data_IF_617229564308
#
_entry.id   IF_617229564308
#
_cell.length_a   1.000
_cell.length_b   1.000
_cell.length_c   1.000
_cell.angle_alpha   90.00
_cell.angle_beta   90.00
_cell.angle_gamma   90.00
#
_symmetry.space_group_name_H-M   'P 1'
#
loop_
_entity.id
_entity.type
_entity.pdbx_description
1 polymer ?
#
# COMPACT_ATOMS: atom_id res chain seq x y z
N UNK A 1 97.99 7.18 53.37
CA UNK A 1 97.52 8.51 52.69
C UNK A 1 96.95 8.56 51.62
N UNK A 2 95.80 9.32 51.49
CA UNK A 2 95.12 9.96 50.74
C UNK A 2 94.47 8.81 49.27
N UNK A 3 93.62 8.87 48.98
CA UNK A 3 92.23 8.34 48.02
C UNK A 3 92.45 9.44 47.30
N UNK A 4 91.74 8.93 45.67
CA UNK A 4 91.42 9.76 44.98
C UNK A 4 90.43 9.20 43.94
N UNK A 5 89.15 8.63 43.42
CA UNK A 5 88.80 7.89 42.18
C UNK A 5 88.75 8.64 41.00
N UNK A 6 89.22 8.34 39.81
CA UNK A 6 88.11 8.56 38.61
C UNK A 6 87.56 7.14 37.80
N UNK A 7 86.32 7.56 37.48
CA UNK A 7 85.70 6.09 36.68
C UNK A 7 86.26 5.74 35.39
N UNK A 8 86.43 4.66 34.84
CA UNK A 8 86.04 4.22 33.78
C UNK A 8 84.76 4.36 33.21
N UNK A 9 84.48 4.48 31.43
CA UNK A 9 83.18 3.93 30.91
C UNK A 9 84.41 2.93 29.71
N UNK A 10 83.49 1.91 30.11
CA UNK A 10 83.62 0.77 28.62
C UNK A 10 82.20 0.47 28.17
N UNK A 11 81.67 0.99 26.39
CA UNK A 11 81.27 0.26 25.87
C UNK A 11 81.45 -0.84 25.69
N UNK A 12 80.37 -2.27 25.59
CA UNK A 12 80.65 -3.10 24.56
C UNK A 12 79.14 -3.40 24.01
N UNK A 13 79.13 -3.44 23.02
CA UNK A 13 77.98 -4.03 22.23
C UNK A 13 77.75 -5.72 22.06
N UNK A 14 76.18 -5.56 21.82
CA UNK A 14 75.89 -6.82 21.57
C UNK A 14 74.39 -6.76 20.34
N UNK A 15 74.74 -7.55 19.44
CA UNK A 15 73.78 -7.54 18.05
C UNK A 15 72.66 -8.50 18.13
N UNK A 16 71.59 -8.21 17.65
CA UNK A 16 70.85 -9.65 17.64
C UNK A 16 70.21 -10.63 18.44
N UNK A 17 68.86 -10.47 18.72
CA UNK A 17 67.68 -11.51 18.47
C UNK A 17 66.32 -11.25 18.88
N UNK A 18 65.52 -11.24 17.47
CA UNK A 18 64.19 -10.46 17.86
C UNK A 18 63.25 -12.20 18.21
N UNK A 19 62.59 -12.39 19.56
CA UNK A 19 61.61 -13.00 19.67
C UNK A 19 60.22 -11.79 19.63
N UNK A 20 59.15 -12.38 19.22
CA UNK A 20 58.22 -11.42 18.92
C UNK A 20 57.50 -12.04 19.87
N UNK A 21 57.40 -11.75 21.31
CA UNK A 21 56.44 -12.00 22.95
C UNK A 21 55.38 -11.22 22.69
N UNK A 22 54.09 -11.66 22.78
CA UNK A 22 52.64 -11.15 22.67
C UNK A 22 52.53 -10.88 24.08
N UNK A 23 52.59 -9.53 24.70
CA UNK A 23 51.92 -9.02 25.61
C UNK A 23 50.88 -7.93 25.31
N UNK A 24 49.85 -8.27 26.03
CA UNK A 24 48.08 -7.17 26.12
C UNK A 24 48.82 -6.22 25.66
N UNK A 25 48.53 -5.33 25.00
CA UNK A 25 48.04 -4.11 24.70
C UNK A 25 46.04 -4.47 24.51
N UNK A 26 45.33 -3.94 25.76
CA UNK A 26 43.94 -3.66 25.89
C UNK A 26 43.49 -2.75 24.65
N UNK A 27 43.42 -3.15 23.46
CA UNK A 27 42.49 -2.41 22.60
C UNK A 27 41.13 -2.55 23.30
N UNK A 28 40.56 -0.90 23.71
CA UNK A 28 39.28 -0.60 23.64
C UNK A 28 38.35 -1.33 22.42
N UNK A 29 38.13 -2.14 22.10
CA UNK A 29 37.25 -2.31 21.10
C UNK A 29 36.04 -1.29 21.55
N UNK A 30 36.05 -0.11 21.06
CA UNK A 30 34.83 0.61 20.73
C UNK A 30 33.82 -0.23 20.22
N UNK A 31 32.54 -0.76 20.77
CA UNK A 31 31.68 -1.40 20.37
C UNK A 31 31.29 0.06 19.41
N UNK A 32 31.55 0.35 18.17
CA UNK A 32 30.80 1.05 17.38
C UNK A 32 29.27 0.86 17.02
N UNK A 33 28.34 1.67 18.14
CA UNK A 33 27.32 2.20 17.53
C UNK A 33 27.17 2.38 16.51
N UNK A 34 26.07 1.52 15.59
CA UNK A 34 25.83 1.75 14.13
C UNK A 34 25.57 3.84 14.26
N UNK A 35 26.14 4.26 12.95
CA UNK A 35 26.32 5.37 12.71
C UNK A 35 24.83 5.74 12.58
N UNK A 36 24.12 7.13 12.85
CA UNK A 36 22.58 7.56 12.68
C UNK A 36 22.71 6.97 11.35
N UNK A 37 23.61 7.81 9.99
CA UNK A 37 23.45 7.47 8.99
C UNK A 37 22.73 6.02 8.75
N UNK A 38 24.04 4.74 9.70
CA UNK A 38 23.51 3.28 9.05
C UNK A 38 22.33 2.88 9.50
N UNK A 39 21.31 3.54 10.57
CA UNK A 39 20.48 3.30 11.06
C UNK A 39 19.17 4.47 10.48
N UNK A 40 19.30 5.12 9.53
CA UNK A 40 18.86 5.67 8.96
C UNK A 40 18.43 4.91 7.37
N UNK A 41 19.52 4.34 7.06
CA UNK A 41 19.48 3.42 5.90
C UNK A 41 18.90 2.37 6.53
N UNK A 42 19.34 1.30 7.53
CA UNK A 42 18.65 0.44 8.08
C UNK A 42 16.63 0.69 8.29
N UNK A 43 16.42 1.88 8.85
CA UNK A 43 14.85 2.36 8.62
C UNK A 43 14.47 2.87 7.04
N UNK A 44 14.94 3.49 6.20
CA UNK A 44 14.70 3.18 5.13
C UNK A 44 14.68 1.61 4.16
N UNK A 45 15.70 0.73 4.23
CA UNK A 45 15.36 -1.09 3.90
C UNK A 45 13.88 -1.60 4.70
N UNK A 46 13.83 -1.16 5.93
CA UNK A 46 12.73 -1.68 6.45
C UNK A 46 11.09 -1.05 6.44
N UNK A 47 11.19 0.09 5.38
CA UNK A 47 9.97 0.60 4.75
C UNK A 47 10.06 0.18 3.51
N UNK A 48 10.69 -1.13 2.94
CA UNK A 48 10.42 -1.64 2.23
C UNK A 48 11.31 -1.47 0.95
N UNK A 49 12.24 -0.12 1.11
CA UNK A 49 12.86 0.13 -0.58
C UNK A 49 13.97 -0.95 -0.57
N UNK A 50 14.15 -1.14 -1.86
CA UNK A 50 15.64 -1.65 -1.27
C UNK A 50 16.62 -1.22 -1.66
N UNK A 51 18.23 -1.77 -1.10
CA UNK A 51 19.04 -0.79 -1.08
C UNK A 51 20.01 -0.09 -2.69
N UNK A 52 19.35 -0.67 -3.36
CA UNK A 52 19.19 -0.05 -4.89
C UNK A 52 18.61 0.97 -4.96
N UNK A 53 17.51 1.59 -4.70
CA UNK A 53 16.82 2.74 -4.41
C UNK A 53 17.23 3.75 -3.71
N UNK A 54 18.20 3.53 -2.69
CA UNK A 54 18.58 4.32 -1.66
C UNK A 54 20.06 5.34 -2.88
N UNK A 55 19.90 6.59 -2.76
CA UNK A 55 21.10 7.48 -3.08
C UNK A 55 21.46 8.45 -1.68
N UNK A 56 22.72 8.32 -1.53
CA UNK A 56 23.34 9.54 -1.10
C UNK A 56 23.42 10.91 -1.47
N UNK A 57 22.55 11.67 -0.66
CA UNK A 57 22.29 13.23 -1.60
C UNK A 57 23.26 14.09 -0.18
N UNK A 58 24.04 13.43 0.47
CA UNK A 58 24.86 14.39 1.00
C UNK A 58 23.95 14.46 2.56
N UNK A 59 23.58 15.23 2.74
CA UNK A 59 22.91 15.56 4.28
C UNK A 59 22.12 14.89 4.27
N UNK A 60 21.08 13.95 3.32
CA UNK A 60 19.77 13.14 2.96
C UNK A 60 20.19 11.66 2.02
N UNK A 61 19.28 10.57 2.44
CA UNK A 61 19.13 9.75 1.72
C UNK A 61 17.88 10.21 0.70
N UNK A 62 18.16 10.58 -0.19
CA UNK A 62 17.07 10.09 -1.32
C UNK A 62 16.24 8.90 -2.15
N UNK A 63 15.28 8.52 -1.89
CA UNK A 63 14.80 7.06 -2.38
C UNK A 63 14.04 7.15 -3.59
N UNK A 64 14.55 6.48 -4.55
CA UNK A 64 13.30 6.47 -5.74
C UNK A 64 13.40 7.72 -6.43
N UNK A 65 14.00 8.78 -6.15
CA UNK A 65 14.14 10.36 -6.26
C UNK A 65 13.43 11.20 -6.39
N UNK A 66 12.36 11.00 -5.32
CA UNK A 66 11.32 11.99 -4.65
C UNK A 66 11.10 11.85 -2.89
N UNK A 67 11.68 10.72 -2.41
CA UNK A 67 11.68 10.77 -1.13
C UNK A 67 12.48 10.91 -0.72
N UNK A 68 12.87 11.99 0.64
CA UNK A 68 14.03 12.39 1.45
C UNK A 68 14.21 11.98 2.79
N UNK A 69 15.25 11.55 3.03
CA UNK A 69 15.12 11.18 4.83
C UNK A 69 16.55 11.69 4.92
N UNK A 70 16.50 12.89 6.08
CA UNK A 70 17.34 13.14 6.32
C UNK A 70 18.37 12.25 7.52
N UNK A 71 19.68 12.66 6.73
CA UNK A 71 20.85 11.80 8.36
C UNK A 71 20.65 11.68 9.50
N UNK A 72 20.01 13.31 9.84
CA UNK A 72 20.38 13.47 11.23
C UNK A 72 19.06 13.09 11.72
N UNK A 73 17.69 12.68 11.18
CA UNK A 73 16.26 12.34 11.96
C UNK A 73 16.88 11.37 12.72
N UNK A 74 15.76 11.49 13.83
CA UNK A 74 15.40 10.57 14.74
C UNK A 74 14.69 9.49 14.13
N UNK A 75 15.79 8.42 14.30
CA UNK A 75 14.92 7.16 13.54
C UNK A 75 13.84 6.66 14.02
N UNK A 76 12.97 6.22 13.88
CA UNK A 76 11.91 6.07 14.87
C UNK A 76 12.23 4.31 15.44
N UNK A 77 11.97 4.57 16.62
CA UNK A 77 12.50 2.96 16.81
C UNK A 77 11.11 1.87 16.44
N UNK A 78 11.13 0.93 15.53
CA UNK A 78 10.65 0.32 14.90
C UNK A 78 10.89 -1.63 15.68
N UNK A 79 11.73 -1.45 16.81
CA UNK A 79 11.56 -2.23 17.81
C UNK A 79 10.62 -2.37 18.74
N UNK A 80 9.73 -2.02 19.05
CA UNK A 80 8.66 -2.32 20.00
C UNK A 80 6.91 -2.96 18.67
N UNK A 81 6.43 -3.21 19.42
CA UNK A 81 5.17 -3.71 18.94
C UNK A 81 4.64 -2.86 17.94
N UNK A 82 4.27 -3.46 16.24
CA UNK A 82 3.58 -1.86 15.52
C UNK A 82 2.53 -2.64 15.66
N UNK A 83 1.63 -1.81 15.61
CA UNK A 83 -0.02 -2.54 15.66
C UNK A 83 -0.65 -2.39 14.52
N UNK A 84 0.55 -2.96 13.50
CA UNK A 84 -0.20 -3.01 11.78
C UNK A 84 -1.25 -3.94 11.73
N UNK A 85 -1.85 -4.13 10.95
CA UNK A 85 -3.10 -4.65 10.08
C UNK A 85 -2.51 -6.55 9.90
N UNK A 86 -2.79 -7.49 10.28
CA UNK A 86 -1.48 -9.02 10.05
C UNK A 86 -2.61 -9.48 9.12
N UNK A 87 -1.97 -10.79 8.69
CA UNK A 87 -2.96 -12.06 7.71
C UNK A 87 -2.01 -13.18 7.99
N UNK A 88 -2.73 -14.21 7.61
CA UNK A 88 -2.02 -15.52 8.01
C UNK A 88 -0.77 -16.24 7.00
N UNK A 89 -1.05 -15.18 5.41
CA UNK A 89 -0.60 -15.76 4.73
C UNK A 89 -1.71 -16.46 3.47
N UNK A 90 -2.83 -17.09 3.88
CA UNK A 90 -4.03 -17.52 3.42
C UNK A 90 -4.91 -17.14 3.14
N UNK A 91 -5.85 -17.04 2.52
CA UNK A 91 -6.95 -16.51 1.95
C UNK A 91 -7.92 -17.31 1.57
N UNK A 92 -9.34 -16.93 1.51
CA UNK A 92 -10.36 -17.37 1.22
C UNK A 92 -10.47 -17.14 -0.45
N UNK A 93 -10.81 -18.19 -1.59
CA UNK A 93 -10.27 -17.67 -3.00
C UNK A 93 -11.27 -16.82 -3.65
N UNK A 94 -11.14 -15.98 -4.56
CA UNK A 94 -12.24 -15.27 -5.68
C UNK A 94 -13.70 -16.15 -5.57
N UNK A 95 -13.72 -17.47 -5.85
CA UNK A 95 -14.37 -18.16 -6.33
C UNK A 95 -15.68 -18.29 -4.57
N UNK A 96 -14.87 -18.32 -3.92
CA UNK A 96 -15.63 -18.78 -1.87
C UNK A 96 -15.99 -17.71 -1.56
N UNK A 97 -15.44 -16.20 -1.68
CA UNK A 97 -15.38 -14.91 -0.73
C UNK A 97 -16.89 -14.52 -1.13
N UNK A 98 -17.35 -14.70 -2.02
CA UNK A 98 -18.61 -13.86 -2.85
C UNK A 98 -19.78 -14.56 -1.84
N UNK A 99 -19.84 -15.51 -1.43
CA UNK A 99 -20.91 -16.07 -0.54
C UNK A 99 -19.99 -17.12 0.26
N UNK A 100 -19.68 -16.74 1.65
CA UNK A 100 -19.39 -17.34 2.64
C UNK A 100 -20.18 -17.53 3.74
N UNK A 101 -21.19 -18.88 3.59
CA UNK A 101 -22.55 -19.62 3.74
C UNK A 101 -21.85 -20.25 5.54
N UNK A 102 -22.54 -19.86 6.49
CA UNK A 102 -22.73 -19.08 7.83
C UNK A 102 -24.08 -20.48 8.21
N UNK A 103 -23.51 -21.71 8.81
CA UNK A 103 -24.45 -22.23 9.76
C UNK A 103 -24.25 -21.74 11.59
N UNK A 104 -25.51 -21.47 11.72
CA UNK A 104 -25.03 -21.31 13.41
C UNK A 104 -25.82 -22.61 13.93
N UNK A 105 -25.34 -23.03 15.11
CA UNK A 105 -25.69 -24.49 15.70
C UNK A 105 -26.90 -24.11 16.92
N UNK A 106 -27.53 -24.76 17.50
CA UNK A 106 -28.58 -24.93 18.11
C UNK A 106 -28.31 -24.34 19.46
N UNK A 107 -27.17 -24.62 19.93
CA UNK A 107 -26.40 -23.72 21.08
C UNK A 107 -26.02 -22.19 21.34
N UNK A 108 -25.88 -21.95 20.08
CA UNK A 108 -25.82 -20.53 19.48
C UNK A 108 -26.92 -19.80 19.10
N UNK A 109 -28.25 -20.40 18.97
CA UNK A 109 -29.40 -19.96 18.53
C UNK A 109 -30.10 -18.35 19.33
N UNK A 110 -29.57 -18.69 20.72
CA UNK A 110 -30.07 -17.61 21.47
C UNK A 110 -29.40 -16.41 21.38
N UNK A 111 -28.03 -16.29 20.71
CA UNK A 111 -27.07 -15.21 20.24
C UNK A 111 -27.12 -14.39 18.81
N UNK A 112 -28.07 -15.56 17.90
CA UNK A 112 -28.52 -15.20 16.49
C UNK A 112 -28.20 -13.79 15.90
N UNK A 113 -29.16 -12.80 17.03
CA UNK A 113 -28.84 -11.03 16.54
C UNK A 113 -27.56 -10.92 16.62
N UNK A 114 -26.65 -11.13 17.59
CA UNK A 114 -25.30 -10.90 17.68
C UNK A 114 -24.68 -11.44 16.16
N UNK A 115 -24.91 -13.12 15.95
CA UNK A 115 -24.08 -13.55 14.75
C UNK A 115 -24.28 -12.68 13.77
N UNK A 116 -25.78 -12.20 13.37
CA UNK A 116 -26.47 -11.29 12.63
C UNK A 116 -25.14 -9.78 12.35
N UNK A 117 -25.13 -9.42 13.61
CA UNK A 117 -24.50 -7.80 13.61
C UNK A 117 -22.95 -8.21 13.51
N UNK A 118 -22.26 -9.38 13.63
CA UNK A 118 -20.88 -9.61 13.48
C UNK A 118 -21.28 -10.01 11.88
N UNK A 119 -21.86 -10.51 10.98
CA UNK A 119 -21.93 -10.53 9.67
C UNK A 119 -22.08 -9.22 9.42
N UNK A 120 -23.39 -8.45 9.61
CA UNK A 120 -23.37 -7.08 8.64
C UNK A 120 -21.98 -6.14 8.65
N UNK A 121 -21.27 -6.42 10.06
CA UNK A 121 -19.84 -5.60 10.09
C UNK A 121 -19.12 -6.00 8.61
N UNK A 122 -18.41 -7.66 8.33
CA UNK A 122 -17.76 -7.91 7.50
C UNK A 122 -18.56 -7.52 6.01
N UNK A 123 -19.97 -7.93 5.89
CA UNK A 123 -20.56 -7.17 4.88
C UNK A 123 -20.84 -6.11 3.95
N UNK A 124 -20.75 -5.23 5.24
CA UNK A 124 -20.58 -4.11 4.98
C UNK A 124 -19.58 -3.06 4.35
N UNK A 125 -18.37 -3.57 5.06
CA UNK A 125 -17.11 -3.22 4.87
C UNK A 125 -17.25 -2.75 3.30
N UNK A 126 -16.25 -1.37 2.75
CA UNK A 126 -16.60 -0.99 1.45
C UNK A 126 -15.52 -1.86 0.52
N UNK A 127 -15.84 -2.01 -0.79
CA UNK A 127 -14.56 -2.04 -1.73
C UNK A 127 -14.29 -3.48 -1.56
N UNK A 128 -14.72 -4.36 -0.54
CA UNK A 128 -14.81 -5.83 -0.99
C UNK A 128 -15.92 -6.62 -1.89
N UNK A 129 -15.15 -7.98 -2.13
CA UNK A 129 -15.71 -8.97 -2.40
C UNK A 129 -16.95 -10.12 -1.63
N UNK A 130 -16.03 -9.56 -0.16
CA UNK A 130 -16.36 -10.55 0.93
C UNK A 130 -17.82 -10.26 1.10
N UNK A 131 -18.64 -11.63 1.52
CA UNK A 131 -19.64 -11.56 1.64
C UNK A 131 -20.23 -13.05 2.36
N UNK A 132 -20.43 -12.73 3.27
CA UNK A 132 -21.52 -14.04 4.58
C UNK A 132 -22.58 -13.87 4.12
N UNK A 133 -23.47 -15.33 4.51
CA UNK A 133 -24.69 -15.29 4.30
C UNK A 133 -25.23 -16.82 5.62
N UNK A 134 -26.20 -16.10 6.36
CA UNK A 134 -26.55 -17.62 7.32
C UNK A 134 -27.30 -18.25 6.43
N UNK A 135 -27.10 -19.80 6.35
CA UNK A 135 -28.37 -20.85 6.04
C UNK A 135 -28.45 -21.46 7.26
N UNK A 136 -29.45 -21.98 7.02
CA UNK A 136 -30.69 -22.98 8.05
C UNK A 136 -30.47 -24.54 8.05
N UNK A 137 -29.80 -24.77 6.46
CA UNK A 137 -30.08 -26.55 6.34
C UNK A 137 -28.86 -26.58 5.22
N UNK A 138 -28.47 -27.49 4.99
CA UNK A 138 -27.61 -27.63 3.39
C UNK A 138 -26.52 -27.68 3.80
N UNK A 139 -25.49 -27.14 2.60
CA UNK A 139 -24.17 -27.33 3.28
C UNK A 139 -23.70 -25.16 3.42
N UNK A 140 -22.48 -25.76 4.08
CA UNK A 140 -22.14 -24.51 5.04
C UNK A 140 -20.76 -24.48 4.64
N UNK A 141 -19.75 -23.13 5.20
CA UNK A 141 -18.35 -22.90 4.86
C UNK A 141 -17.84 -22.90 6.10
N UNK A 142 -18.78 -22.30 7.33
CA UNK A 142 -18.02 -22.01 8.64
C UNK A 142 -19.41 -22.73 9.32
N UNK A 143 -19.12 -23.16 10.87
CA UNK A 143 -20.36 -23.41 11.69
C UNK A 143 -19.92 -22.51 12.68
N UNK A 144 -20.82 -21.56 13.38
CA UNK A 144 -21.21 -21.45 15.04
C UNK A 144 -21.52 -22.49 16.07
N UNK A 145 -20.26 -22.60 16.80
CA UNK A 145 -21.24 -23.35 18.00
C UNK A 145 -20.66 -22.58 19.17
N UNK A 146 -21.16 -23.13 20.50
CA UNK A 146 -21.04 -23.16 21.59
C UNK A 146 -19.95 -23.76 21.75
N UNK A 147 -18.91 -23.29 22.76
CA UNK A 147 -17.39 -24.57 23.44
C UNK A 147 -17.25 -24.30 24.77
N UNK A 148 -17.26 -24.23 25.79
CA UNK A 148 -16.28 -24.20 27.04
C UNK A 148 -14.66 -24.30 26.78
N UNK A 149 -13.95 -22.93 26.48
CA UNK A 149 -12.77 -22.60 25.73
C UNK A 149 -11.50 -22.80 27.46
N UNK A 150 -12.38 -22.68 28.46
CA UNK A 150 -11.83 -23.15 29.46
C UNK A 150 -11.73 -20.77 29.88
N UNK A 151 -10.81 -20.53 31.20
CA UNK A 151 -11.08 -19.76 31.63
C UNK A 151 -10.03 -18.20 30.83
N UNK A 152 -11.11 -17.22 30.45
CA UNK A 152 -10.21 -16.32 29.74
C UNK A 152 -10.37 -16.67 28.20
N UNK A 153 -10.26 -17.84 27.84
CA UNK A 153 -10.80 -18.45 26.53
C UNK A 153 -12.80 -17.85 26.21
N UNK A 154 -12.54 -16.58 25.12
CA UNK A 154 -14.06 -16.03 25.04
C UNK A 154 -14.55 -16.33 23.27
N UNK A 155 -13.40 -16.81 22.46
CA UNK A 155 -13.63 -16.94 21.09
C UNK A 155 -12.54 -17.84 20.82
N UNK A 156 -13.11 -18.77 19.59
CA UNK A 156 -11.91 -19.08 18.86
C UNK A 156 -12.50 -20.12 17.83
N UNK A 157 -11.78 -19.22 16.60
CA UNK A 157 -11.83 -19.93 15.04
C UNK A 157 -10.59 -20.84 14.22
N UNK A 158 -11.16 -21.00 13.29
CA UNK A 158 -9.62 -21.52 12.32
C UNK A 158 -9.47 -20.80 11.43
N UNK A 159 -8.57 -20.59 10.84
CA UNK A 159 -7.66 -20.00 10.06
C UNK A 159 -8.52 -20.25 8.54
N UNK A 160 -8.08 -19.97 7.36
CA UNK A 160 -8.83 -20.16 6.29
C UNK A 160 -7.27 -20.96 5.88
N UNK A 161 -7.66 -21.89 4.60
CA UNK A 161 -6.33 -22.54 3.65
C UNK A 161 -7.15 -22.93 2.48
N UNK A 162 -6.69 -23.35 1.26
CA UNK A 162 -6.34 -23.71 0.30
C UNK A 162 -7.83 -23.35 -0.45
N UNK A 163 -7.79 -22.10 -0.41
CA UNK A 163 -8.89 -20.78 -0.70
C UNK A 163 -10.51 -21.05 -0.34
N UNK A 164 -10.39 -22.53 0.91
CA UNK A 164 -11.74 -22.03 1.80
C UNK A 164 -11.59 -21.37 2.84
N UNK A 165 -12.72 -20.89 3.62
CA UNK A 165 -12.80 -20.26 4.72
C UNK A 165 -12.60 -21.08 5.81
N UNK A 166 -12.06 -20.53 7.31
CA UNK A 166 -11.59 -21.35 8.59
C UNK A 166 -13.11 -21.79 8.81
N UNK A 167 -13.24 -22.95 9.05
CA UNK A 167 -14.74 -24.02 8.92
C UNK A 167 -15.57 -23.45 10.61
N UNK A 168 -14.71 -23.22 11.18
CA UNK A 168 -15.47 -23.29 12.55
C UNK A 168 -15.14 -21.74 13.34
N UNK A 169 -16.26 -21.46 14.11
CA UNK A 169 -16.11 -20.31 14.95
C UNK A 169 -16.67 -21.47 16.59
N UNK A 170 -15.58 -20.96 17.38
CA UNK A 170 -16.48 -21.86 19.09
C UNK A 170 -16.42 -20.49 20.02
N UNK A 171 -17.57 -20.19 20.52
CA UNK A 171 -17.48 -19.31 21.43
C UNK A 171 -17.94 -19.95 23.01
N UNK A 172 -17.34 -19.03 23.83
CA UNK A 172 -17.24 -20.05 25.03
C UNK A 172 -18.96 -18.85 25.46
N UNK A 173 -19.92 -19.16 25.55
CA UNK A 173 -21.20 -18.48 25.61
C UNK A 173 -21.09 -18.14 27.01
N UNK A 174 -21.43 -19.38 28.04
CA UNK A 174 -21.35 -19.19 29.30
C UNK A 174 -20.21 -18.19 29.72
N UNK A 175 -18.87 -18.12 29.67
CA UNK A 175 -18.07 -16.99 29.82
C UNK A 175 -18.26 -15.61 29.35
N UNK A 176 -18.91 -15.14 28.65
CA UNK A 176 -19.35 -14.32 27.83
C UNK A 176 -20.92 -13.45 28.51
N UNK A 177 -21.48 -14.59 28.88
CA UNK A 177 -22.80 -14.55 29.02
C UNK A 177 -23.54 -13.14 29.98
N UNK A 178 -22.19 -12.32 30.50
CA UNK A 178 -22.88 -11.55 31.00
C UNK A 178 -22.12 -9.84 30.74
N UNK A 179 -21.50 -10.15 29.31
CA UNK A 179 -21.28 -9.11 28.57
C UNK A 179 -22.47 -8.29 27.98
N UNK A 180 -22.13 -7.19 27.70
CA UNK A 180 -23.06 -6.53 26.54
C UNK A 180 -23.80 -7.23 25.82
N UNK A 181 -24.77 -6.50 24.68
CA UNK A 181 -25.03 -7.23 22.92
C UNK A 181 -23.50 -6.98 22.46
N UNK A 182 -23.48 -5.51 22.33
CA UNK A 182 -21.89 -5.07 21.99
C UNK A 182 -20.59 -6.07 21.95
N UNK A 183 -20.64 -6.07 23.08
CA UNK A 183 -19.12 -6.96 23.65
C UNK A 183 -19.17 -8.48 23.06
N UNK A 184 -20.52 -9.27 23.10
CA UNK A 184 -20.80 -10.40 22.96
C UNK A 184 -20.62 -10.85 21.25
N UNK A 185 -21.08 -9.30 20.90
CA UNK A 185 -21.10 -9.34 19.07
C UNK A 185 -19.76 -9.04 18.64
N UNK A 186 -18.98 -8.29 19.39
CA UNK A 186 -17.43 -7.84 19.08
C UNK A 186 -16.65 -9.27 18.95
N UNK A 187 -16.58 -10.17 19.85
CA UNK A 187 -16.57 -11.44 20.05
C UNK A 187 -16.61 -12.25 19.02
N UNK A 188 -17.64 -12.82 18.61
CA UNK A 188 -17.85 -13.06 17.25
C UNK A 188 -17.58 -12.69 15.80
N UNK A 189 -17.58 -11.12 16.00
CA UNK A 189 -16.85 -10.21 14.91
C UNK A 189 -15.40 -10.70 14.54
N UNK A 190 -14.79 -10.28 15.80
CA UNK A 190 -13.69 -11.47 15.95
C UNK A 190 -12.90 -12.46 15.54
N UNK A 191 -13.65 -13.56 15.71
CA UNK A 191 -13.47 -14.84 15.18
C UNK A 191 -13.93 -14.87 13.69
N UNK A 192 -14.75 -14.42 13.36
CA UNK A 192 -14.91 -14.11 11.84
C UNK A 192 -13.76 -14.22 10.99
N UNK A 193 -13.26 -12.49 11.35
CA UNK A 193 -11.89 -12.11 11.03
C UNK A 193 -11.15 -13.61 10.73
N UNK A 194 -10.23 -14.16 11.65
CA UNK A 194 -9.90 -15.30 11.68
C UNK A 194 -10.34 -16.26 10.64
N UNK A 195 -11.65 -16.27 10.22
CA UNK A 195 -11.87 -17.53 8.96
C UNK A 195 -11.75 -17.12 8.00
N UNK A 196 -11.65 -15.67 7.85
CA UNK A 196 -10.96 -15.09 6.48
C UNK A 196 -9.45 -14.54 6.62
N UNK A 197 -8.72 -15.22 7.56
CA UNK A 197 -7.29 -15.05 7.74
C UNK A 197 -6.79 -13.66 8.40
N UNK A 198 -7.62 -13.27 8.73
CA UNK A 198 -6.97 -12.03 9.90
C UNK A 198 -6.23 -12.56 11.38
N UNK A 199 -4.84 -11.97 11.35
CA UNK A 199 -4.53 -12.11 12.49
C UNK A 199 -4.77 -11.36 13.57
N UNK A 200 -4.30 -11.14 15.13
CA UNK A 200 -3.98 -10.21 15.61
C UNK A 200 -3.26 -8.87 15.35
N UNK A 201 -3.75 -7.66 15.81
CA UNK A 201 -2.94 -6.42 15.17
C UNK A 201 -2.30 -6.23 16.15
N UNK A 202 -2.34 -6.79 17.46
CA UNK A 202 -1.02 -6.85 18.81
C UNK A 202 -0.60 -7.76 19.10
N UNK A 203 -0.25 -8.95 17.94
CA UNK A 203 -0.21 -10.87 18.01
C UNK A 203 1.42 -10.24 18.72
N UNK A 204 2.59 -9.37 18.30
CA UNK A 204 3.91 -9.39 19.01
C UNK A 204 3.50 -8.81 20.83
N UNK A 205 2.66 -7.99 20.78
CA UNK A 205 3.13 -7.19 21.96
C UNK A 205 1.64 -8.39 23.16
N UNK A 206 1.04 -9.26 22.60
CA UNK A 206 0.62 -10.93 23.17
C UNK A 206 1.76 -11.64 23.10
N UNK A 207 2.66 -11.56 22.95
CA UNK A 207 3.90 -12.54 22.87
C UNK A 207 3.31 -13.67 22.02
N UNK A 208 2.48 -13.62 21.17
CA UNK A 208 2.09 -14.95 20.49
C UNK A 208 3.21 -14.60 18.93
N UNK A 209 3.45 -15.86 18.74
CA UNK A 209 4.66 -16.42 17.46
C UNK A 209 4.46 -16.01 15.88
N UNK A 210 5.44 -15.34 15.62
CA UNK A 210 5.48 -14.70 14.12
C UNK A 210 4.64 -16.29 13.18
N UNK A 211 5.03 -17.76 13.56
CA UNK A 211 4.39 -18.45 12.68
C UNK A 211 3.88 -19.43 13.62
N UNK A 212 2.71 -19.77 13.83
CA UNK A 212 1.64 -20.43 14.75
C UNK A 212 0.94 -21.68 13.80
N UNK A 213 -0.19 -21.83 14.58
CA UNK A 213 -1.13 -23.00 14.14
C UNK A 213 -2.60 -22.77 15.01
N UNK A 214 -3.76 -23.02 14.31
CA UNK A 214 -5.01 -23.07 14.78
C UNK A 214 -4.81 -24.88 15.86
N UNK A 215 -5.88 -25.39 16.03
CA UNK A 215 -6.48 -25.97 16.88
C UNK A 215 -6.68 -27.55 15.82
N UNK A 216 -5.77 -27.07 14.69
CA UNK A 216 -6.27 -28.47 13.42
C UNK A 216 -5.17 -28.65 12.59
N UNK A 217 -3.86 -27.54 13.48
CA UNK A 217 -2.15 -27.50 12.62
C UNK A 217 -2.41 -26.05 11.62
N UNK A 218 -3.55 -25.52 11.18
CA UNK A 218 -3.69 -24.75 9.71
C UNK A 218 -2.65 -23.57 9.96
N UNK A 219 -1.36 -23.59 9.30
CA UNK A 219 -0.48 -22.53 9.73
C UNK A 219 -1.31 -20.79 9.46
N UNK A 220 -0.37 -20.16 10.53
CA UNK A 220 -0.27 -18.97 10.79
C UNK A 220 0.46 -17.71 11.18
N UNK A 221 1.33 -17.15 9.70
CA UNK A 221 2.10 -16.34 9.88
C UNK A 221 1.55 -15.25 10.54
N UNK A 222 2.05 -14.04 10.77
CA UNK A 222 2.16 -12.90 10.84
C UNK A 222 2.81 -11.93 9.91
N UNK A 223 1.87 -11.66 9.06
CA UNK A 223 2.18 -11.29 7.50
C UNK A 223 1.97 -9.50 7.40
N UNK A 224 2.47 -8.99 7.38
CA UNK A 224 1.65 -7.68 7.50
C UNK A 224 1.04 -7.68 5.79
N UNK A 225 -0.47 -7.16 6.27
CA UNK A 225 -1.43 -6.64 5.21
C UNK A 225 -1.41 -5.59 4.02
N UNK A 226 -0.87 -6.03 3.02
CA UNK A 226 -0.09 -4.84 2.03
C UNK A 226 -1.03 -3.52 1.86
N UNK A 227 -0.07 -2.54 1.65
CA UNK A 227 -0.99 -1.40 1.80
C UNK A 227 -1.48 -0.51 2.94
N UNK A 228 -1.38 -1.41 4.30
CA UNK A 228 -2.28 -1.13 5.57
C UNK A 228 -1.71 -0.70 6.72
N UNK A 229 -0.40 -0.01 6.62
CA UNK A 229 0.66 -0.05 7.58
C UNK A 229 0.47 0.93 8.93
N UNK A 230 0.99 1.22 10.08
CA UNK A 230 1.07 2.00 10.82
C UNK A 230 0.27 1.33 12.25
N UNK A 231 0.13 1.99 13.17
CA UNK A 231 -0.75 1.75 14.60
C UNK A 231 -2.12 1.44 14.15
N UNK A 232 -2.83 0.95 14.62
CA UNK A 232 -4.37 0.73 15.30
C UNK A 232 -4.82 -0.10 16.39
N UNK A 233 -4.66 0.95 17.43
CA UNK A 233 -5.27 0.90 18.82
C UNK A 233 -6.50 0.11 18.76
N UNK A 234 -7.34 1.21 17.78
CA UNK A 234 -8.83 0.85 17.79
C UNK A 234 -9.21 -0.38 16.65
N UNK A 235 -8.21 -1.37 16.64
CA UNK A 235 -8.79 -2.71 15.93
C UNK A 235 -9.52 -3.53 16.37
N UNK A 236 -10.58 -3.98 16.00
CA UNK A 236 -11.37 -5.13 16.56
C UNK A 236 -10.49 -6.53 16.50
N UNK A 237 -9.86 -6.58 15.81
CA UNK A 237 -8.57 -7.68 15.61
C UNK A 237 -7.57 -7.74 16.64
N UNK A 238 -7.49 -6.64 17.80
CA UNK A 238 -6.84 -6.80 19.12
C UNK A 238 -7.27 -7.68 19.78
N UNK A 239 -5.99 -8.97 19.99
CA UNK A 239 -6.53 -9.90 20.77
C UNK A 239 -6.63 -9.71 22.17
N UNK A 240 -6.62 -10.67 22.95
CA UNK A 240 -6.67 -10.61 24.90
C UNK A 240 -7.54 -9.11 25.30
N UNK A 241 -8.84 -9.24 24.16
CA UNK A 241 -9.93 -8.24 24.50
C UNK A 241 -11.04 -8.90 24.73
N UNK A 242 -11.31 -9.59 25.60
CA UNK A 242 -12.64 -10.21 26.01
C UNK A 242 -13.54 -9.63 26.68
N UNK A 243 -14.69 -9.03 26.03
CA UNK A 243 -15.67 -8.44 26.48
C UNK A 243 -14.79 -6.93 27.00
N UNK A 244 -13.86 -6.83 26.43
CA UNK A 244 -13.20 -4.93 26.41
C UNK A 244 -12.74 -4.80 25.05
N UNK A 245 -12.58 -3.37 24.56
CA UNK A 245 -12.11 -3.21 23.14
C UNK A 245 -13.05 -2.46 22.03
N UNK A 246 -12.82 -2.48 21.33
CA UNK A 246 -13.42 -1.68 19.85
C UNK A 246 -14.43 -2.79 19.50
N UNK A 247 -15.90 -2.55 19.85
CA UNK A 247 -17.07 -3.55 19.26
C UNK A 247 -17.33 -3.16 17.86
N UNK A 248 -16.58 -2.18 16.89
CA UNK A 248 -16.71 -1.95 15.57
C UNK A 248 -15.36 -1.78 14.33
N UNK A 249 -15.52 -2.47 13.62
CA UNK A 249 -14.15 -2.74 12.87
C UNK A 249 -13.87 -0.85 12.81
N UNK A 250 -12.23 -0.96 12.65
CA UNK A 250 -11.50 0.70 12.54
C UNK A 250 -11.27 0.12 11.02
N UNK A 251 -11.50 1.97 10.96
CA UNK A 251 -11.01 2.46 9.52
C UNK A 251 -10.18 1.48 8.67
N UNK A 252 -8.96 0.76 9.46
CA UNK A 252 -7.50 0.21 8.83
C UNK A 252 -8.13 -1.44 9.19
N UNK A 253 -9.01 -1.93 9.82
CA UNK A 253 -9.50 -3.01 9.65
C UNK A 253 -10.67 -3.12 8.44
N UNK A 254 -11.36 -2.10 7.92
CA UNK A 254 -11.61 -1.99 6.79
C UNK A 254 -11.12 -2.30 5.71
N UNK A 255 -9.86 -1.41 5.66
CA UNK A 255 -8.93 -1.01 4.40
C UNK A 255 -8.02 -2.47 4.46
N UNK A 256 -7.74 -3.01 5.42
CA UNK A 256 -7.06 -4.37 5.52
C UNK A 256 -8.07 -5.56 4.79
N UNK A 257 -9.28 -5.76 5.34
CA UNK A 257 -10.57 -5.86 4.36
C UNK A 257 -10.47 -6.09 3.14
N UNK A 258 -10.45 -4.99 2.47
CA UNK A 258 -10.23 -4.20 1.30
C UNK A 258 -9.19 -4.40 0.11
N UNK A 259 -8.11 -4.42 1.23
CA UNK A 259 -6.96 -4.94 0.27
C UNK A 259 -6.74 -6.40 0.23
N UNK A 260 -7.38 -7.71 1.26
CA UNK A 260 -6.90 -8.91 1.03
C UNK A 260 -8.18 -9.48 0.20
N UNK A 261 -9.33 -8.62 -0.19
CA UNK A 261 -10.37 -9.08 -0.84
C UNK A 261 -11.23 -7.89 -1.81
N UNK A 262 -10.22 -7.24 -2.16
CA UNK A 262 -10.33 -6.27 -3.31
C UNK A 262 -12.13 -6.61 -4.11
N UNK A 263 -13.12 -5.45 -4.18
CA UNK A 263 -14.54 -6.06 -4.68
C UNK A 263 -13.52 -5.91 -6.34
N UNK A 264 -14.22 -7.12 -7.05
CA UNK A 264 -14.19 -7.49 -8.32
C UNK A 264 -15.28 -7.42 -8.99
N UNK A 265 -15.19 -6.08 -9.73
CA UNK A 265 -16.54 -5.99 -10.67
C UNK A 265 -16.69 -6.32 -11.74
N UNK A 266 -18.01 -6.66 -12.68
CA UNK A 266 -17.93 -7.03 -13.88
C UNK A 266 -17.37 -6.32 -14.33
N UNK A 267 -17.05 -6.65 -15.79
CA UNK A 267 -16.62 -5.70 -16.83
C UNK A 267 -17.85 -4.74 -17.76
N UNK A 268 -17.08 -3.58 -17.42
CA UNK A 268 -17.81 -2.15 -17.66
C UNK A 268 -16.93 -1.32 -18.31
N UNK A 269 -18.01 -0.18 -18.23
CA UNK A 269 -16.87 1.07 -18.59
C UNK A 269 -17.13 2.09 -17.58
N UNK A 270 -16.12 2.95 -16.96
CA UNK A 270 -16.08 4.08 -16.51
C UNK A 270 -16.54 5.62 -17.21
N UNK A 271 -17.12 5.21 -18.38
CA UNK A 271 -17.76 6.48 -18.98
C UNK A 271 -17.73 6.55 -20.19
N UNK A 272 -17.56 7.69 -20.83
CA UNK A 272 -16.69 8.06 -22.25
C UNK A 272 -15.29 8.78 -22.08
N UNK A 273 -14.90 9.10 -23.22
CA UNK A 273 -13.43 9.10 -23.17
C UNK A 273 -13.98 11.00 -22.98
N UNK A 274 -15.18 11.77 -22.80
CA UNK A 274 -15.18 12.90 -22.62
C UNK A 274 -15.70 13.14 -21.58
N UNK A 275 -15.85 12.43 -20.03
CA UNK A 275 -16.59 12.24 -19.03
C UNK A 275 -15.02 11.89 -17.98
N UNK A 276 -13.60 11.41 -18.69
CA UNK A 276 -12.71 10.70 -17.90
C UNK A 276 -12.40 11.87 -16.77
N UNK A 277 -12.17 11.75 -15.88
CA UNK A 277 -11.30 12.24 -15.27
C UNK A 277 -9.56 12.48 -15.11
N UNK A 278 -9.27 11.35 -16.13
CA UNK A 278 -7.77 10.82 -16.18
C UNK A 278 -7.59 9.56 -16.43
N UNK A 279 -6.41 9.46 -17.60
CA UNK A 279 -6.43 7.59 -18.56
C UNK A 279 -4.39 7.52 -18.20
N UNK A 280 -4.46 6.55 -18.22
CA UNK A 280 -2.81 6.36 -18.24
C UNK A 280 -2.72 4.86 -18.10
N UNK A 281 -1.39 4.76 -19.11
CA UNK A 281 -0.95 3.44 -19.09
C UNK A 281 0.32 2.75 -17.29
N UNK A 282 -0.28 1.76 -17.65
CA UNK A 282 0.44 0.83 -16.21
C UNK A 282 1.65 0.27 -16.46
N UNK A 283 1.88 -0.94 -15.84
CA UNK A 283 3.51 -0.74 -16.24
C UNK A 283 2.92 -2.19 -16.96
N UNK A 284 2.42 -2.90 -16.74
CA UNK A 284 1.74 -4.02 -17.70
C UNK A 284 0.94 -3.60 -19.32
N UNK A 285 1.18 -2.19 -19.83
CA UNK A 285 0.22 -1.33 -20.48
C UNK A 285 -1.48 -1.68 -21.26
N UNK A 286 -1.49 -2.13 -19.16
CA UNK A 286 -3.08 -1.93 -19.25
C UNK A 286 -3.39 -0.21 -18.89
N UNK A 287 -5.12 0.38 -19.47
CA UNK A 287 -5.19 1.71 -19.77
C UNK A 287 -5.96 1.81 -18.56
N UNK A 288 -5.90 2.13 -17.74
CA UNK A 288 -6.68 2.82 -16.85
C UNK A 288 -7.73 3.94 -16.94
N UNK A 289 -8.55 3.70 -16.77
CA UNK A 289 -9.65 4.79 -17.47
C UNK A 289 -10.56 5.43 -16.16
N UNK A 290 -9.77 6.50 -15.61
CA UNK A 290 -10.47 6.82 -14.32
C UNK A 290 -11.96 8.00 -14.84
N UNK A 291 -13.15 7.48 -14.48
CA UNK A 291 -14.16 8.59 -14.96
C UNK A 291 -14.76 9.01 -13.62
N UNK A 292 -15.11 10.37 -14.17
CA UNK A 292 -16.10 11.47 -13.10
C UNK A 292 -17.02 10.83 -12.30
N UNK A 293 -17.17 9.64 -12.61
CA UNK A 293 -18.45 8.84 -11.37
C UNK A 293 -17.75 8.13 -10.79
N UNK A 294 -16.56 8.17 -10.36
CA UNK A 294 -15.48 7.72 -9.15
C UNK A 294 -15.43 5.98 -9.73
N UNK A 295 -15.23 5.75 -10.56
CA UNK A 295 -14.88 4.49 -11.37
C UNK A 295 -13.92 4.57 -12.16
N UNK A 296 -12.78 3.46 -11.86
CA UNK A 296 -12.10 3.06 -12.79
C UNK A 296 -12.31 1.59 -13.85
N UNK A 297 -12.17 1.83 -14.88
CA UNK A 297 -12.01 0.70 -15.62
C UNK A 297 -10.33 0.34 -16.70
N UNK A 298 -9.91 -1.03 -15.75
CA UNK A 298 -8.72 -1.32 -16.49
C UNK A 298 -9.22 -1.74 -17.96
N UNK A 299 -8.67 -1.11 -19.21
CA UNK A 299 -8.97 -1.77 -20.51
C UNK A 299 -7.40 -1.79 -21.28
N UNK A 300 -7.90 -1.41 -22.78
CA UNK A 300 -6.72 -1.73 -23.49
C UNK A 300 -6.66 0.01 -24.35
N UNK A 301 -5.63 0.35 -25.04
CA UNK A 301 -5.25 1.35 -25.78
C UNK A 301 -6.54 1.88 -26.50
N UNK A 302 -7.35 0.79 -27.37
CA UNK A 302 -8.28 1.21 -28.56
C UNK A 302 -9.84 0.91 -27.82
N UNK A 303 -9.68 0.35 -26.29
CA UNK A 303 -11.00 -0.21 -26.00
C UNK A 303 -11.29 0.54 -23.98
N UNK A 304 -12.02 1.08 -24.09
CA UNK A 304 -12.73 1.79 -22.62
C UNK A 304 -14.07 0.84 -21.74
N UNK A 305 -13.22 -0.83 -22.10
CA UNK A 305 -14.04 -1.60 -21.18
C UNK A 305 -13.11 -2.44 -20.67
N UNK A 306 -13.35 -3.20 -19.55
CA UNK A 306 -12.70 -4.13 -18.71
C UNK A 306 -13.42 -4.02 -17.14
N UNK A 307 -12.73 -5.11 -16.64
CA UNK A 307 -12.70 -4.88 -14.77
C UNK A 307 -12.71 -2.98 -14.34
N UNK A 308 -13.75 -2.91 -13.88
CA UNK A 308 -14.50 -1.61 -13.56
C UNK A 308 -14.67 -1.67 -12.09
N UNK A 309 -13.35 -0.66 -11.38
CA UNK A 309 -13.19 -0.51 -9.75
C UNK A 309 -13.81 0.46 -9.18
N UNK A 310 -14.74 0.83 -8.60
CA UNK A 310 -15.27 2.04 -7.79
C UNK A 310 -13.28 2.75 -7.05
N UNK A 311 -13.42 3.80 -7.17
CA UNK A 311 -11.90 4.80 -6.71
C UNK A 311 -12.13 6.16 -6.07
N UNK A 312 -11.44 6.12 -4.60
CA UNK A 312 -11.89 6.88 -3.71
C UNK A 312 -10.31 8.15 -4.03
N UNK A 313 -10.84 9.40 -3.54
CA UNK A 313 -10.36 11.09 -3.32
C UNK A 313 -10.05 11.06 -2.13
N UNK A 314 -8.43 11.54 -1.87
CA UNK A 314 -8.87 12.00 -0.43
C UNK A 314 -9.53 13.20 0.12
N UNK A 315 -9.62 13.16 1.87
CA UNK A 315 -10.75 14.04 2.30
C UNK A 315 -10.40 15.59 1.82
N UNK A 316 -11.94 16.10 1.34
CA UNK A 316 -11.97 17.21 0.67
C UNK A 316 -11.84 17.68 -0.55
N UNK A 317 -11.31 16.28 -1.39
CA UNK A 317 -11.38 16.61 -3.01
C UNK A 317 -12.73 15.62 -3.20
N UNK A 318 -12.49 16.30 -4.63
CA UNK A 318 -14.07 15.10 -5.32
C UNK A 318 -13.70 15.53 -6.75
N UNK A 319 -14.21 14.50 -7.33
CA UNK A 319 -13.91 14.11 -8.68
C UNK A 319 -13.76 15.46 -9.73
N UNK A 320 -14.83 16.43 -9.55
CA UNK A 320 -15.28 18.04 -10.60
C UNK A 320 -13.26 18.21 -10.03
N UNK A 321 -12.67 18.01 -9.04
CA UNK A 321 -11.81 18.62 -8.86
C UNK A 321 -10.55 18.46 -9.40
N UNK A 322 -10.22 17.10 -9.80
CA UNK A 322 -9.28 16.70 -10.33
C UNK A 322 -9.29 17.20 -12.10
N UNK A 323 -7.46 17.66 -12.24
CA UNK A 323 -7.33 17.69 -13.91
C UNK A 323 -6.61 16.63 -14.41
N UNK A 324 -6.17 15.80 -13.83
CA UNK A 324 -5.61 14.75 -14.40
C UNK A 324 -4.91 13.56 -13.20
N UNK A 325 -4.63 12.14 -14.10
CA UNK A 325 -4.44 11.23 -13.20
C UNK A 325 -2.82 10.50 -13.75
N UNK A 326 -2.01 9.93 -13.46
CA UNK A 326 -0.81 9.12 -13.78
C UNK A 326 -0.04 8.42 -13.05
N UNK A 327 0.12 6.77 -13.78
CA UNK A 327 0.47 6.26 -13.29
C UNK A 327 1.79 5.97 -13.08
N UNK A 328 3.16 6.28 -11.99
CA UNK A 328 4.21 5.55 -11.95
C UNK A 328 5.22 4.21 -12.31
N UNK A 329 6.07 4.12 -12.44
CA UNK A 329 6.58 3.17 -12.60
C UNK A 329 6.77 2.35 -10.63
N UNK A 330 6.50 2.62 -9.94
CA UNK A 330 6.56 2.02 -8.72
C UNK A 330 5.01 1.15 -8.22
N UNK A 331 4.28 1.84 -9.46
CA UNK A 331 2.95 1.41 -9.56
C UNK A 331 1.65 1.99 -8.54
N UNK A 332 2.32 3.48 -8.23
CA UNK A 332 1.55 4.36 -7.34
C UNK A 332 1.04 5.07 -8.87
N UNK A 333 -0.15 5.30 -8.30
CA UNK A 333 -1.29 6.14 -9.22
C UNK A 333 -1.09 7.76 -8.64
N UNK A 334 -0.95 8.92 -9.16
CA UNK A 334 -1.30 10.00 -8.80
C UNK A 334 -1.81 11.00 -9.37
N UNK A 335 -2.69 12.30 -9.03
CA UNK A 335 -4.00 12.74 -8.95
C UNK A 335 -3.73 14.27 -8.93
N UNK A 336 -3.76 15.10 -10.20
CA UNK A 336 -3.52 16.34 -9.55
C UNK A 336 -4.61 17.41 -9.59
N UNK A 337 -4.68 18.51 -8.80
CA UNK A 337 -6.03 18.99 -8.88
C UNK A 337 -6.38 20.26 -9.00
N UNK A 338 -7.46 21.05 -9.61
CA UNK A 338 -7.56 22.84 -9.86
C UNK A 338 -6.70 23.31 -8.99
N UNK A 339 -6.84 23.20 -7.61
CA UNK A 339 -6.38 23.71 -6.29
C UNK A 339 -4.98 24.04 -6.56
N UNK A 340 -4.33 23.60 -7.38
CA UNK A 340 -2.70 23.40 -7.07
C UNK A 340 -1.98 22.15 -6.42
N UNK A 341 -2.91 21.57 -6.31
CA UNK A 341 -2.59 20.05 -5.41
C UNK A 341 -2.31 19.20 -5.88
N UNK A 342 -1.33 17.95 -5.59
CA UNK A 342 -1.28 16.70 -5.59
C UNK A 342 -0.85 15.89 -4.69
N UNK A 343 -1.61 14.59 -5.13
CA UNK A 343 -1.81 13.20 -3.73
C UNK A 343 -1.36 11.72 -4.92
N UNK A 344 -1.06 11.30 -3.96
CA UNK A 344 -1.16 9.62 -4.68
C UNK A 344 -1.45 8.63 -3.85
N UNK A 345 -1.30 7.42 -4.35
CA UNK A 345 -1.81 6.17 -3.76
C UNK A 345 -2.20 4.68 -4.58
N UNK A 346 -2.72 4.37 -4.20
CA UNK A 346 -2.93 3.13 -5.53
C UNK A 346 -4.43 3.43 -6.70
N UNK A 347 -4.56 3.10 -7.69
CA UNK A 347 -5.73 3.15 -8.72
C UNK A 347 -6.57 3.44 -7.77
N UNK A 348 -7.22 3.04 -7.09
CA UNK A 348 -8.25 2.71 -6.19
C UNK A 348 -8.44 3.84 -5.22
N UNK A 349 -7.38 4.14 -4.50
CA UNK A 349 -7.39 4.80 -3.47
C UNK A 349 -5.99 5.56 -3.01
N UNK A 350 -6.55 6.71 -4.12
CA UNK A 350 -5.39 8.27 -4.72
C UNK A 350 -4.89 8.99 -4.26
N UNK A 351 -5.04 8.76 -2.57
CA UNK A 351 -4.33 9.47 -1.07
C UNK A 351 -3.89 8.56 0.00
N UNK A 352 -4.24 7.03 0.10
CA UNK A 352 -3.04 6.16 0.63
C UNK A 352 -1.72 6.43 0.28
N UNK A 353 -0.72 6.98 -0.29
CA UNK A 353 0.87 6.63 -0.13
C UNK A 353 0.85 8.49 0.24
N UNK A 354 0.67 9.63 0.21
CA UNK A 354 0.70 10.84 0.39
C UNK A 354 -0.98 11.73 0.44
N UNK A 355 -1.07 12.17 1.05
CA UNK A 355 -2.16 13.18 1.41
C UNK A 355 -1.93 14.31 0.31
N UNK A 356 -2.86 15.04 -0.41
CA UNK A 356 -2.78 16.50 -1.20
C UNK A 356 -1.85 16.91 -0.39
N UNK A 357 -0.84 17.51 -1.22
CA UNK A 357 0.48 19.06 -1.23
C UNK A 357 0.62 19.47 -2.72
N UNK A 358 1.03 20.98 -2.29
CA UNK A 358 1.23 22.16 -3.59
C UNK A 358 2.34 20.96 -4.87
N UNK A 359 1.20 21.23 -6.03
CA UNK A 359 2.57 21.17 -7.21
C UNK A 359 2.33 22.54 -7.59
N UNK A 360 3.85 22.42 -8.24
CA UNK A 360 4.44 24.00 -9.41
C UNK A 360 4.81 23.44 -10.58
N UNK A 361 4.12 24.78 -11.32
CA UNK A 361 4.24 24.41 -12.73
C UNK A 361 5.04 25.59 -13.49
N UNK A 362 5.42 25.58 -14.88
CA UNK A 362 6.25 26.59 -15.77
C UNK A 362 5.81 27.59 -15.13
N UNK A 363 6.86 28.71 -15.84
CA UNK A 363 6.53 30.26 -15.26
C UNK A 363 5.22 30.45 -16.40
N UNK A 364 4.19 31.42 -16.44
CA UNK A 364 3.01 31.69 -16.58
C UNK A 364 2.28 30.35 -16.92
N UNK A 365 1.75 29.19 -16.30
CA UNK A 365 1.34 28.42 -16.61
C UNK A 365 0.33 28.64 -15.33
N UNK A 366 -1.45 27.75 -15.53
CA UNK A 366 -1.55 27.62 -14.46
C UNK A 366 -2.34 26.09 -14.47
N UNK A 367 -3.23 25.79 -13.24
CA UNK A 367 -3.77 24.30 -13.72
C UNK A 367 -4.59 24.27 -14.38
N UNK A 368 -5.70 25.68 -14.92
CA UNK A 368 -6.05 25.36 -16.33
C UNK A 368 -5.91 25.03 -17.43
N UNK A 369 -4.39 25.10 -17.76
CA UNK A 369 -4.03 25.35 -18.70
C UNK A 369 -3.90 23.77 -19.40
N UNK A 370 -3.75 22.85 -18.22
CA UNK A 370 -2.93 21.84 -18.70
C UNK A 370 -4.28 21.18 -19.27
N UNK A 371 -3.69 19.70 -20.28
CA UNK A 371 -4.75 19.13 -21.50
C UNK A 371 -4.71 17.68 -20.84
N UNK A 372 -3.51 16.93 -20.16
CA UNK A 372 -2.95 15.82 -20.37
C UNK A 372 -1.63 16.04 -19.60
N UNK A 373 -1.26 14.70 -18.31
CA UNK A 373 -0.16 14.18 -17.79
C UNK A 373 -0.09 12.61 -17.12
N UNK A 374 1.02 12.61 -18.11
CA UNK A 374 1.52 11.20 -18.30
C UNK A 374 2.97 10.94 -17.35
N UNK A 375 2.81 9.78 -16.76
CA UNK A 375 4.48 9.74 -16.32
C UNK A 375 5.11 8.47 -17.27
N UNK A 376 6.32 9.08 -17.23
CA UNK A 376 7.10 7.89 -18.25
C UNK A 376 8.17 6.91 -17.32
N UNK A 377 7.72 5.65 -18.02
CA UNK A 377 7.84 4.37 -16.38
C UNK A 377 9.14 4.17 -16.66
N UNK A 378 9.91 4.52 -17.73
CA UNK A 378 11.56 4.48 -17.43
C UNK A 378 12.41 5.72 -16.99
N UNK A 379 11.61 6.33 -16.26
CA UNK A 379 12.46 7.75 -15.45
C UNK A 379 11.33 8.43 -14.57
N UNK A 380 9.87 7.52 -14.34
CA UNK A 380 9.19 8.96 -13.86
C UNK A 380 9.07 10.36 -13.79
N UNK A 381 9.39 10.48 -15.07
CA UNK A 381 9.31 12.07 -15.28
C UNK A 381 7.69 11.92 -15.84
N UNK A 382 6.81 13.10 -14.99
CA UNK A 382 5.71 13.90 -15.34
C UNK A 382 5.49 14.74 -16.31
N UNK A 383 5.07 14.31 -17.81
CA UNK A 383 4.87 14.96 -19.14
C UNK A 383 3.68 15.80 -18.50
N UNK A 384 3.66 17.16 -18.63
CA UNK A 384 2.06 17.54 -18.79
C UNK A 384 2.42 18.50 -20.38
N UNK A 385 1.07 18.30 -20.88
CA UNK A 385 0.73 19.32 -22.37
C UNK A 385 -0.22 19.77 -21.50
N UNK A 386 0.28 20.97 -22.23
CA UNK A 386 -0.81 22.33 -22.54
C UNK A 386 -1.64 22.72 -23.52
N UNK A 387 -2.83 23.54 -23.01
CA UNK A 387 -3.67 24.12 -24.11
C UNK A 387 -2.96 25.03 -25.38
N UNK A 388 -2.03 25.93 -24.67
CA UNK A 388 -1.37 26.43 -25.54
C UNK A 388 -0.45 26.21 -26.70
N UNK A 389 -0.27 24.29 -26.69
CA UNK A 389 0.98 23.36 -27.52
C UNK A 389 1.85 23.52 -27.10
N UNK A 390 2.33 23.61 -25.87
CA UNK A 390 3.38 23.46 -25.45
C UNK A 390 3.34 21.99 -24.15
N UNK A 391 4.72 21.54 -24.11
CA UNK A 391 4.55 20.12 -23.47
C UNK A 391 5.89 20.33 -22.13
N UNK A 392 5.61 20.34 -20.64
CA UNK A 392 6.95 20.48 -20.13
C UNK A 392 7.36 18.90 -19.55
N UNK A 393 8.15 18.55 -18.80
CA UNK A 393 8.62 17.34 -18.01
C UNK A 393 9.18 17.85 -17.04
N UNK A 394 8.90 16.92 -15.47
CA UNK A 394 9.26 17.17 -14.27
C UNK A 394 8.74 15.95 -13.11
N UNK A 395 8.80 16.38 -12.27
CA UNK A 395 8.50 15.43 -10.86
C UNK A 395 7.24 15.65 -10.93
N UNK A 396 6.39 15.43 -10.16
CA UNK A 396 5.08 14.80 -9.87
C UNK A 396 4.57 16.35 -8.52
N UNK A 397 5.61 17.11 -8.05
CA UNK A 397 5.34 18.08 -7.40
C UNK A 397 5.96 19.26 -8.50
N UNK A 398 6.55 19.38 -9.34
CA UNK A 398 6.97 19.92 -10.06
C UNK A 398 7.21 19.93 -11.68
N UNK A 399 6.28 20.25 -12.15
CA UNK A 399 5.88 19.64 -13.79
C UNK A 399 7.10 20.31 -14.73
N UNK A 400 7.63 21.40 -14.44
CA UNK A 400 8.57 22.04 -15.43
C UNK A 400 10.15 21.86 -14.63
N UNK A 401 10.22 21.10 -13.72
CA UNK A 401 11.62 20.67 -12.90
C UNK A 401 13.02 20.53 -13.93
N UNK A 402 12.39 19.63 -14.57
CA UNK A 402 13.39 18.47 -15.98
C UNK A 402 13.38 19.17 -17.22
N UNK A 403 12.84 19.55 -17.96
CA UNK A 403 12.30 20.09 -19.02
C UNK A 403 11.71 21.42 -19.06
N UNK A 404 12.20 22.60 -19.87
CA UNK A 404 11.27 23.81 -19.89
C UNK A 404 10.20 23.50 -21.09
N UNK A 405 9.29 24.51 -20.57
CA UNK A 405 7.90 24.13 -22.31
C UNK A 405 8.64 24.16 -23.47
N UNK A 406 8.55 23.37 -24.03
CA UNK A 406 8.47 22.96 -25.75
C UNK A 406 7.38 22.48 -26.27
N UNK A 407 7.42 23.24 -27.52
CA UNK A 407 5.94 22.82 -28.98
C UNK A 407 6.02 21.36 -28.92
N UNK A 408 4.90 20.59 -28.80
CA UNK A 408 3.85 19.66 -29.58
C UNK A 408 2.88 20.16 -30.25
N UNK A 409 2.74 19.14 -31.51
CA UNK A 409 2.15 18.51 -32.65
C UNK A 409 0.83 17.65 -32.33
N UNK A 410 -0.10 17.78 -32.80
CA UNK A 410 -1.36 17.23 -32.66
C UNK A 410 -1.22 16.09 -34.33
N UNK A 411 -2.07 15.10 -34.07
CA UNK A 411 -2.98 14.36 -35.68
C UNK A 411 -3.58 15.58 -36.52
N UNK A 412 -3.81 15.36 -37.25
CA UNK A 412 -3.73 16.32 -38.62
C UNK A 412 -5.71 16.58 -38.41
N UNK A 413 -6.39 18.05 -37.92
CA UNK A 413 -7.50 17.99 -38.04
C UNK A 413 -7.94 17.96 -36.55
N UNK A 414 -7.11 18.12 -35.68
CA UNK A 414 -7.07 17.61 -34.22
C UNK A 414 -6.69 19.32 -33.53
N UNK A 415 -7.71 19.63 -32.40
CA UNK A 415 -7.15 20.61 -32.03
C UNK A 415 -6.74 20.08 -29.97
N UNK A 416 -5.86 21.12 -29.18
CA UNK A 416 -5.76 20.58 -27.76
C UNK A 416 -6.89 20.54 -27.50
N UNK A 417 -8.13 21.25 -27.52
CA UNK A 417 -9.31 20.96 -26.84
C UNK A 417 -10.20 19.90 -27.03
N UNK A 418 -9.89 19.07 -28.11
CA UNK A 418 -10.13 17.72 -28.42
C UNK A 418 -9.35 16.66 -27.89
N UNK A 419 -8.37 16.73 -26.97
CA UNK A 419 -7.67 16.09 -26.58
C UNK A 419 -8.80 15.89 -24.84
N UNK A 420 -8.71 14.16 -24.94
CA UNK A 420 -9.70 13.61 -23.58
C UNK A 420 -7.95 13.29 -22.72
N UNK A 421 -7.37 12.48 -22.91
CA UNK A 421 -6.12 12.09 -21.88
C UNK A 421 -4.41 12.05 -23.20
N UNK A 422 -3.58 11.60 -22.16
CA UNK A 422 -2.16 11.44 -22.97
C UNK A 422 -1.89 10.38 -21.93
N UNK A 423 -1.65 9.14 -22.48
CA UNK A 423 -0.92 8.15 -21.33
C UNK A 423 0.93 8.01 -22.24
N UNK A 424 1.80 7.11 -21.57
CA UNK A 424 2.80 6.89 -21.95
C UNK A 424 3.42 5.48 -21.76
N UNK A 425 3.62 4.80 -22.70
CA UNK A 425 2.98 2.54 -22.18
C UNK A 425 4.73 2.36 -21.68
N UNK A 426 4.69 1.57 -21.02
CA UNK A 426 5.67 1.05 -20.32
C UNK A 426 6.87 0.57 -21.41
N UNK A 427 6.25 -0.12 -21.76
CA UNK A 427 7.02 -1.41 -22.99
C UNK A 427 7.76 -0.66 -23.80
N UNK A 428 7.19 0.57 -24.14
CA UNK A 428 7.79 1.25 -25.70
C UNK A 428 8.35 2.98 -25.20
N UNK A 429 7.70 3.72 -23.86
CA UNK A 429 7.79 4.67 -24.06
C UNK A 429 7.12 5.95 -24.79
N UNK A 430 6.16 5.29 -25.87
CA UNK A 430 5.01 6.08 -26.78
C UNK A 430 4.56 6.62 -25.94
N UNK A 431 3.95 8.05 -26.15
CA UNK A 431 2.67 8.78 -26.12
C UNK A 431 1.87 8.53 -26.84
N UNK A 432 0.98 7.73 -26.29
CA UNK A 432 -1.25 7.16 -26.44
C UNK A 432 -1.60 8.55 -26.10
N UNK A 433 -2.50 9.70 -27.35
CA UNK A 433 -3.22 10.44 -27.33
C UNK A 433 -4.74 10.04 -27.17
N UNK A 434 -5.57 9.94 -26.43
CA UNK A 434 -6.92 9.87 -26.61
C UNK A 434 -7.61 11.12 -26.70
N UNK A 435 -8.60 11.01 -28.27
CA UNK A 435 -9.48 12.47 -28.14
C UNK A 435 -10.95 11.62 -27.92
N UNK A 436 -11.42 13.22 -27.61
CA UNK A 436 -13.02 13.04 -27.31
C UNK A 436 -14.28 12.35 -28.16
N UNK A 437 -13.58 12.09 -29.46
CA UNK A 437 -14.58 11.87 -30.51
C UNK A 437 -14.51 10.19 -30.61
N UNK A 438 -13.57 9.24 -29.80
CA UNK A 438 -13.53 7.96 -29.84
C UNK A 438 -12.26 7.57 -30.83
N UNK A 439 -11.48 8.79 -30.91
CA UNK A 439 -10.41 8.22 -31.42
C UNK A 439 -8.99 8.20 -30.56
N UNK A 440 -7.86 8.12 -31.67
CA UNK A 440 -6.74 7.80 -30.95
C UNK A 440 -5.35 8.40 -31.80
N UNK A 441 -4.26 8.44 -31.80
CA UNK A 441 -3.32 8.88 -32.05
C UNK A 441 -1.72 7.86 -31.10
N UNK A 442 -0.69 7.86 -31.97
CA UNK A 442 0.73 7.78 -31.12
C UNK A 442 2.01 8.14 -31.61
N UNK A 443 2.61 8.42 -30.66
CA UNK A 443 3.93 9.15 -31.02
C UNK A 443 4.52 9.56 -29.97
N UNK A 444 5.72 10.72 -30.23
CA UNK A 444 6.32 11.24 -29.02
C UNK A 444 5.48 12.42 -28.53
N UNK A 445 6.73 12.77 -27.07
CA UNK A 445 5.74 13.60 -26.76
C UNK A 445 5.90 15.24 -27.48
N UNK A 446 6.68 15.67 -28.29
CA UNK A 446 6.14 16.32 -29.15
C UNK A 446 5.57 16.48 -30.48
N UNK A 447 5.42 15.18 -30.78
CA UNK A 447 4.45 14.57 -32.15
C UNK A 447 3.63 13.32 -31.75
N UNK A 448 2.34 13.78 -31.22
CA UNK A 448 1.43 12.85 -30.55
C UNK A 448 1.25 12.11 -31.82
N UNK A 449 1.56 12.35 -33.46
CA UNK A 449 0.80 11.07 -34.40
C UNK A 449 2.18 10.40 -35.15
N UNK A 450 3.27 10.46 -34.85
CA UNK A 450 4.53 10.20 -35.71
C UNK A 450 4.29 8.43 -35.73
N UNK A 451 3.87 7.68 -34.92
CA UNK A 451 4.05 6.17 -35.05
C UNK A 451 2.96 5.77 -35.58
N UNK A 452 1.60 5.66 -34.96
CA UNK A 452 0.66 5.45 -35.29
C UNK A 452 -0.56 6.47 -35.68
N UNK A 453 -1.09 7.07 -37.18
CA UNK A 453 -1.67 7.91 -37.04
C UNK A 453 -2.93 7.61 -36.41
N UNK A 454 -3.62 9.21 -36.87
CA UNK A 454 -4.90 9.13 -36.29
C UNK A 454 -5.92 7.70 -36.49
N UNK A 455 -6.51 7.38 -35.61
CA UNK A 455 -7.42 6.24 -36.09
C UNK A 455 -8.34 6.23 -34.79
N UNK A 456 -9.62 5.35 -35.39
CA UNK A 456 -11.22 5.38 -34.38
C UNK A 456 -10.37 4.36 -33.19
N UNK A 457 -11.06 4.41 -32.30
CA UNK A 457 -11.12 3.16 -31.11
C UNK A 457 -12.41 2.14 -31.19
N UNK A 458 -12.35 1.04 -30.47
CA UNK A 458 -13.44 0.07 -30.70
C UNK A 458 -14.76 0.46 -29.68
#
# INVERSE_FOLDING_TARGET
MMKIPLRPYLMAGALSLFFYSCSKHAEKTTELSPSKDDAVIAYIKKLGFPASAIKDAGNEYIVEGDISFPKDMEVPSLTGPTTEQYYTGYLVSQANRTNIRVMVDASMQSMIAEVNSAIDQWNTVPNTDLHFTIVTSGSYDILVRDQNLGAGGCGQARFPINGLAGGLVMINKSYIAGNSFEQRQRTITHEFGHCIGFRHTNWAANGEPQNGTDDIGTPAGAIDVPGVGGTDAGSLMNGSQCGIGASRLSDKDKQAAASLYPKTFPNGSSGTLATMAGIDIGNDDAVYFWGLAGQVTRGNSTLIYGPTTGYTLPAGKTYADVIDMGIANTGYAYVWYKDGTVSAGSQYNLGSFFAPKPFQLPAGKTPADIVGIAIAKNTSYCYAWYSDGTVSAGYSDNLGAYIAPYPYTLAPGKTYTDIADIGIAASSGWCYAWYKDNTMSVGYSDDLDYYIPLKPMN
#
